data_IF_525459622031
#
_entry.id   IF_525459622031
#
_cell.length_a   1.000
_cell.length_b   1.000
_cell.length_c   1.000
_cell.angle_alpha   90.00
_cell.angle_beta   90.00
_cell.angle_gamma   90.00
#
_symmetry.space_group_name_H-M   'P 1'
#
loop_
_entity.id
_entity.type
_entity.pdbx_description
1 polymer ?
2 non-polymer ?
3 non-polymer ?
4 water ?
#
# COMPACT_ATOMS: atom_id res chain seq x y z
N UNK A 2 9.54 21.77 1.54
CA UNK A 2 9.93 20.40 1.09
C UNK A 2 10.48 19.56 2.23
N UNK A 3 9.69 18.61 2.73
CA UNK A 3 10.19 17.54 3.57
C UNK A 3 10.36 16.28 2.71
N UNK A 4 11.55 15.69 2.75
CA UNK A 4 11.95 14.63 1.81
C UNK A 4 11.99 13.28 2.45
N UNK A 5 11.44 12.29 1.76
CA UNK A 5 11.54 10.93 2.24
C UNK A 5 12.14 10.00 1.19
N UNK A 6 12.73 8.93 1.69
CA UNK A 6 13.13 7.77 0.92
C UNK A 6 12.25 6.61 1.38
N UNK A 7 11.73 5.83 0.45
CA UNK A 7 10.92 4.62 0.79
C UNK A 7 11.69 3.32 0.49
N UNK A 8 12.11 2.62 1.56
CA UNK A 8 12.82 1.38 1.47
C UNK A 8 11.84 0.21 1.42
N UNK A 9 12.09 -0.75 0.54
CA UNK A 9 11.20 -1.90 0.33
C UNK A 9 9.86 -1.32 -0.11
N UNK A 10 9.88 -0.49 -1.15
CA UNK A 10 8.74 0.33 -1.45
C UNK A 10 7.57 -0.43 -2.08
N UNK A 11 7.86 -1.58 -2.70
CA UNK A 11 6.87 -2.25 -3.58
C UNK A 11 6.37 -1.25 -4.60
N UNK A 12 5.07 -1.29 -4.93
CA UNK A 12 4.55 -0.41 -5.99
C UNK A 12 4.24 1.00 -5.54
N UNK A 13 4.22 1.21 -4.23
CA UNK A 13 4.13 2.56 -3.68
C UNK A 13 2.86 2.91 -2.91
N UNK A 14 2.25 1.93 -2.26
CA UNK A 14 1.16 2.24 -1.31
C UNK A 14 1.59 3.25 -0.23
N UNK A 15 2.71 2.98 0.44
CA UNK A 15 3.19 3.86 1.52
C UNK A 15 3.71 5.16 0.90
N UNK A 16 4.33 5.06 -0.28
CA UNK A 16 4.79 6.25 -1.03
C UNK A 16 3.66 7.19 -1.36
N UNK A 17 2.52 6.64 -1.79
CA UNK A 17 1.37 7.50 -2.16
C UNK A 17 0.82 8.17 -0.89
N UNK A 18 0.80 7.41 0.21
CA UNK A 18 0.44 7.99 1.51
C UNK A 18 1.35 9.15 1.87
N UNK A 19 2.67 8.97 1.68
CA UNK A 19 3.63 10.02 2.01
C UNK A 19 3.39 11.24 1.15
N UNK A 20 3.22 11.03 -0.15
CA UNK A 20 3.10 12.13 -1.11
C UNK A 20 1.82 12.93 -0.87
N UNK A 21 0.74 12.22 -0.58
CA UNK A 21 -0.54 12.90 -0.29
C UNK A 21 -0.47 13.70 1.06
N UNK A 22 0.31 13.21 2.00
CA UNK A 22 0.52 13.85 3.29
C UNK A 22 1.42 15.08 3.18
N UNK A 23 2.07 15.28 2.04
CA UNK A 23 2.88 16.49 1.81
C UNK A 23 4.38 16.27 1.65
N UNK A 24 4.86 15.03 1.86
CA UNK A 24 6.26 14.72 1.67
C UNK A 24 6.63 14.58 0.21
N UNK A 25 7.90 14.83 -0.11
CA UNK A 25 8.39 14.59 -1.46
C UNK A 25 9.07 13.23 -1.39
N UNK A 26 8.61 12.25 -2.17
CA UNK A 26 9.21 10.89 -2.13
C UNK A 26 10.34 10.98 -3.15
N UNK A 27 11.57 11.11 -2.63
CA UNK A 27 12.71 11.43 -3.50
C UNK A 27 13.32 10.17 -4.12
N UNK A 28 13.15 9.03 -3.46
CA UNK A 28 13.81 7.79 -3.88
C UNK A 28 12.96 6.64 -3.40
N UNK A 29 12.77 5.63 -4.26
CA UNK A 29 12.21 4.34 -3.81
C UNK A 29 13.25 3.24 -4.01
N UNK A 30 13.42 2.35 -3.02
CA UNK A 30 14.34 1.22 -3.16
C UNK A 30 13.50 -0.06 -3.10
N UNK A 31 13.60 -0.84 -4.16
CA UNK A 31 12.80 -2.10 -4.24
C UNK A 31 13.52 -3.10 -5.12
N UNK A 32 13.73 -4.31 -4.62
CA UNK A 32 14.41 -5.39 -5.36
C UNK A 32 13.58 -5.99 -6.51
N UNK A 33 12.25 -6.02 -6.41
CA UNK A 33 11.48 -6.73 -7.42
C UNK A 33 11.31 -5.85 -8.63
N UNK A 34 11.69 -6.36 -9.80
CA UNK A 34 11.65 -5.60 -11.01
C UNK A 34 10.24 -5.14 -11.39
N UNK A 35 9.25 -6.02 -11.26
CA UNK A 35 7.89 -5.61 -11.58
C UNK A 35 7.34 -4.53 -10.64
N UNK A 36 7.58 -4.72 -9.35
CA UNK A 36 7.14 -3.77 -8.33
C UNK A 36 7.80 -2.43 -8.55
N UNK A 37 9.12 -2.42 -8.75
CA UNK A 37 9.76 -1.11 -8.92
C UNK A 37 9.44 -0.44 -10.26
N UNK A 38 9.23 -1.22 -11.32
CA UNK A 38 8.78 -0.63 -12.57
C UNK A 38 7.43 0.01 -12.37
N UNK A 39 6.57 -0.66 -11.63
CA UNK A 39 5.25 -0.05 -11.37
C UNK A 39 5.34 1.21 -10.51
N UNK A 40 6.26 1.20 -9.55
CA UNK A 40 6.48 2.38 -8.72
C UNK A 40 6.88 3.53 -9.66
N UNK A 41 7.79 3.26 -10.61
CA UNK A 41 8.26 4.34 -11.51
C UNK A 41 7.20 4.86 -12.42
N UNK A 42 6.25 4.01 -12.81
CA UNK A 42 5.12 4.45 -13.64
C UNK A 42 4.26 5.47 -12.90
N UNK A 43 4.06 5.24 -11.61
CA UNK A 43 3.16 6.08 -10.83
C UNK A 43 3.91 7.23 -10.16
N UNK A 44 5.22 7.07 -10.01
CA UNK A 44 6.05 8.14 -9.39
C UNK A 44 7.23 8.49 -10.31
N UNK A 45 6.94 9.06 -11.49
CA UNK A 45 8.01 9.22 -12.48
C UNK A 45 9.11 10.17 -12.10
N UNK A 46 8.92 10.99 -11.06
CA UNK A 46 9.96 11.93 -10.64
C UNK A 46 10.76 11.47 -9.43
N UNK A 47 10.40 10.34 -8.84
CA UNK A 47 11.22 9.77 -7.78
C UNK A 47 12.38 9.04 -8.40
N UNK A 48 13.50 8.95 -7.70
CA UNK A 48 14.61 8.12 -8.16
C UNK A 48 14.24 6.67 -7.84
N UNK A 49 14.68 5.73 -8.68
CA UNK A 49 14.37 4.30 -8.44
C UNK A 49 15.62 3.51 -8.41
N UNK A 50 15.82 2.80 -7.30
CA UNK A 50 17.03 2.04 -7.10
C UNK A 50 16.56 0.61 -6.89
N UNK A 51 16.86 -0.25 -7.87
CA UNK A 51 16.51 -1.67 -7.74
C UNK A 51 17.65 -2.39 -7.08
N UNK A 52 17.58 -2.56 -5.77
CA UNK A 52 18.72 -2.98 -5.00
C UNK A 52 18.30 -3.67 -3.72
N UNK A 53 19.12 -4.62 -3.32
CA UNK A 53 19.17 -5.21 -2.04
C UNK A 53 19.71 -4.16 -1.06
N UNK A 54 18.92 -3.86 -0.03
CA UNK A 54 19.26 -2.84 0.96
C UNK A 54 20.55 -3.23 1.73
N UNK A 55 20.88 -4.53 1.73
CA UNK A 55 22.12 -4.98 2.39
C UNK A 55 23.41 -4.43 1.74
N UNK A 56 23.28 -3.98 0.50
CA UNK A 56 24.40 -3.45 -0.30
C UNK A 56 24.45 -1.92 -0.22
N UNK A 57 23.61 -1.35 0.64
CA UNK A 57 23.50 0.12 0.82
C UNK A 57 24.04 0.56 2.17
N UNK A 58 24.55 1.80 2.20
CA UNK A 58 24.88 2.49 3.42
C UNK A 58 24.65 3.99 3.17
N UNK A 59 24.80 4.80 4.22
CA UNK A 59 24.50 6.22 4.11
C UNK A 59 25.34 6.90 3.03
N UNK A 60 26.61 6.55 2.92
CA UNK A 60 27.49 7.22 1.92
C UNK A 60 27.11 6.85 0.49
N UNK A 61 26.73 5.59 0.30
CA UNK A 61 26.34 5.13 -1.04
C UNK A 61 25.07 5.88 -1.43
N UNK A 62 24.14 5.92 -0.49
CA UNK A 62 22.87 6.65 -0.73
C UNK A 62 23.05 8.14 -1.03
N UNK A 63 23.91 8.82 -0.27
CA UNK A 63 24.22 10.23 -0.58
C UNK A 63 24.87 10.38 -1.95
N UNK A 64 25.69 9.40 -2.33
CA UNK A 64 26.30 9.28 -3.66
C UNK A 64 25.30 9.17 -4.78
N UNK A 65 24.20 8.45 -4.54
CA UNK A 65 23.14 8.37 -5.54
C UNK A 65 22.54 9.73 -5.80
N UNK A 66 22.34 10.51 -4.73
CA UNK A 66 21.72 11.82 -4.89
C UNK A 66 22.66 12.88 -5.45
N UNK A 67 23.92 12.78 -5.04
CA UNK A 67 25.01 13.72 -5.44
C UNK A 67 24.87 15.16 -4.94
N UNK A 68 23.84 15.45 -4.16
CA UNK A 68 23.50 16.85 -3.93
C UNK A 68 23.23 17.11 -2.46
N UNK A 69 23.90 16.34 -1.58
CA UNK A 69 23.74 16.48 -0.13
C UNK A 69 22.25 16.57 0.27
N UNK A 70 21.39 15.82 -0.42
CA UNK A 70 19.94 15.74 -0.12
C UNK A 70 19.70 15.52 1.37
N UNK A 71 18.95 16.44 1.99
CA UNK A 71 18.52 16.23 3.38
C UNK A 71 17.46 15.13 3.35
N UNK A 72 17.71 14.07 4.12
CA UNK A 72 16.73 12.99 4.20
C UNK A 72 15.97 13.20 5.48
N UNK A 73 14.78 13.79 5.36
CA UNK A 73 13.99 14.13 6.52
C UNK A 73 13.28 12.91 7.08
N UNK A 74 12.86 12.00 6.20
CA UNK A 74 12.22 10.78 6.72
C UNK A 74 12.69 9.54 6.01
N UNK A 75 12.89 8.43 6.72
CA UNK A 75 13.06 7.12 6.09
C UNK A 75 11.80 6.29 6.42
N UNK A 76 11.08 5.86 5.38
CA UNK A 76 9.85 5.09 5.58
C UNK A 76 10.04 3.76 4.86
N UNK A 77 9.33 2.73 5.29
CA UNK A 77 9.41 1.52 4.49
C UNK A 77 8.79 0.32 5.17
N UNK A 78 8.92 -0.82 4.54
CA UNK A 78 8.46 -2.10 5.11
C UNK A 78 9.58 -3.10 5.32
N UNK A 79 10.28 -3.03 6.46
CA UNK A 79 11.36 -3.97 6.64
C UNK A 79 10.79 -5.40 6.69
N UNK A 80 11.40 -6.33 5.94
CA UNK A 80 10.90 -7.69 5.91
C UNK A 80 11.19 -8.37 7.23
N UNK A 81 10.48 -9.43 7.49
CA UNK A 81 10.66 -10.16 8.71
C UNK A 81 10.29 -11.58 8.36
N UNK A 82 10.99 -12.55 8.94
CA UNK A 82 10.64 -13.98 8.82
C UNK A 82 9.16 -14.25 9.22
N UNK A 83 8.70 -13.61 10.29
CA UNK A 83 7.27 -13.59 10.65
C UNK A 83 6.73 -14.97 11.02
N UNK A 84 5.56 -15.30 10.49
CA UNK A 84 4.94 -16.61 10.71
C UNK A 84 5.50 -17.75 9.83
N UNK A 85 6.47 -17.44 8.96
CA UNK A 85 7.09 -18.46 8.11
C UNK A 85 8.07 -19.36 8.87
N UNK A 93 14.01 -18.05 4.86
CA UNK A 93 13.51 -17.46 6.10
C UNK A 93 14.45 -16.44 6.78
N UNK A 94 15.75 -16.76 6.78
CA UNK A 94 16.80 -16.05 7.53
C UNK A 94 17.20 -14.67 6.99
N UNK A 95 17.23 -14.53 5.66
CA UNK A 95 17.66 -13.27 5.00
C UNK A 95 16.70 -12.08 5.24
N UNK A 96 15.42 -12.37 5.42
CA UNK A 96 14.43 -11.36 5.77
C UNK A 96 14.74 -10.72 7.14
N UNK A 97 15.17 -11.54 8.11
CA UNK A 97 15.63 -11.02 9.41
C UNK A 97 16.91 -10.17 9.32
N UNK A 98 17.82 -10.51 8.41
CA UNK A 98 18.96 -9.64 8.11
C UNK A 98 18.47 -8.33 7.50
N UNK A 99 17.56 -8.40 6.53
CA UNK A 99 17.04 -7.16 5.92
C UNK A 99 16.33 -6.22 6.89
N UNK A 100 15.65 -6.80 7.87
CA UNK A 100 15.02 -6.04 8.94
C UNK A 100 16.02 -5.14 9.64
N UNK A 101 17.15 -5.74 10.02
CA UNK A 101 18.22 -5.04 10.72
C UNK A 101 18.89 -3.96 9.86
N UNK A 102 18.97 -4.19 8.54
CA UNK A 102 19.53 -3.20 7.59
C UNK A 102 18.68 -1.96 7.46
N UNK A 103 17.36 -2.11 7.57
CA UNK A 103 16.48 -0.94 7.61
C UNK A 103 16.93 -0.02 8.73
N UNK A 104 17.06 -0.59 9.91
CA UNK A 104 17.38 0.17 11.10
C UNK A 104 18.84 0.64 11.10
N UNK A 105 19.71 -0.13 10.47
CA UNK A 105 21.11 0.33 10.28
C UNK A 105 21.11 1.61 9.45
N UNK A 106 20.34 1.63 8.37
CA UNK A 106 20.24 2.79 7.50
C UNK A 106 19.66 3.99 8.20
N UNK A 107 18.64 3.79 9.02
CA UNK A 107 18.11 4.89 9.81
C UNK A 107 19.23 5.50 10.73
N UNK A 108 19.98 4.63 11.34
CA UNK A 108 21.01 5.01 12.29
C UNK A 108 22.11 5.79 11.57
N UNK A 109 22.51 5.29 10.40
CA UNK A 109 23.57 5.90 9.58
C UNK A 109 23.12 7.22 8.98
N UNK A 110 21.87 7.29 8.52
CA UNK A 110 21.40 8.50 7.85
C UNK A 110 20.84 9.57 8.76
N UNK A 111 20.45 9.20 9.97
CA UNK A 111 19.90 10.17 10.93
C UNK A 111 18.75 11.06 10.39
N UNK A 112 17.66 10.46 9.86
CA UNK A 112 16.57 11.31 9.43
C UNK A 112 15.85 11.95 10.62
N UNK A 113 15.04 12.98 10.36
CA UNK A 113 14.18 13.57 11.40
C UNK A 113 13.22 12.53 11.97
N UNK A 114 12.77 11.59 11.13
CA UNK A 114 11.89 10.53 11.64
C UNK A 114 12.07 9.24 10.83
N UNK A 115 11.64 8.11 11.42
CA UNK A 115 11.46 6.89 10.62
C UNK A 115 10.04 6.38 10.82
N UNK A 116 9.54 5.69 9.80
CA UNK A 116 8.26 4.97 9.93
C UNK A 116 8.50 3.65 9.27
N UNK A 117 8.32 2.58 10.03
CA UNK A 117 8.35 1.21 9.48
C UNK A 117 6.96 0.62 9.63
N UNK A 118 6.54 -0.14 8.62
CA UNK A 118 5.25 -0.84 8.69
C UNK A 118 5.53 -2.32 8.64
N UNK A 119 4.80 -3.13 9.41
CA UNK A 119 4.99 -4.56 9.38
C UNK A 119 3.60 -5.23 9.49
N UNK A 120 3.49 -6.43 8.96
CA UNK A 120 2.26 -7.24 9.16
C UNK A 120 2.40 -8.03 10.45
N UNK A 121 1.25 -8.49 11.05
CA UNK A 121 1.35 -9.41 12.20
C UNK A 121 2.30 -10.57 11.96
N UNK A 122 3.03 -10.96 13.02
CA UNK A 122 4.11 -11.91 12.92
C UNK A 122 5.34 -11.31 13.56
N UNK A 123 5.46 -9.98 13.43
CA UNK A 123 6.62 -9.21 13.91
C UNK A 123 6.78 -9.28 15.44
N UNK A 124 5.66 -9.33 16.19
CA UNK A 124 5.76 -9.23 17.64
C UNK A 124 6.11 -10.51 18.37
N UNK A 125 6.38 -11.59 17.62
CA UNK A 125 6.71 -12.88 18.26
C UNK A 125 7.98 -12.90 19.11
N UNK A 126 7.94 -13.73 20.15
CA UNK A 126 9.03 -13.84 21.12
C UNK A 126 10.37 -14.17 20.47
N UNK A 127 10.33 -15.01 19.43
CA UNK A 127 11.53 -15.43 18.73
C UNK A 127 12.22 -14.29 17.95
N UNK A 128 11.53 -13.16 17.78
CA UNK A 128 12.12 -11.98 17.14
C UNK A 128 12.45 -10.87 18.11
N UNK A 129 12.17 -11.09 19.39
CA UNK A 129 12.41 -10.06 20.38
C UNK A 129 13.90 -9.67 20.42
N UNK A 130 14.79 -10.63 20.15
CA UNK A 130 16.23 -10.39 20.01
C UNK A 130 16.58 -9.40 18.90
N UNK A 131 16.08 -9.65 17.68
CA UNK A 131 16.33 -8.72 16.57
C UNK A 131 15.58 -7.40 16.70
N UNK A 132 14.36 -7.40 17.26
CA UNK A 132 13.66 -6.14 17.52
C UNK A 132 14.37 -5.30 18.58
N UNK A 133 14.92 -5.96 19.61
CA UNK A 133 15.67 -5.26 20.65
C UNK A 133 16.98 -4.68 20.06
N UNK A 134 17.68 -5.49 19.27
CA UNK A 134 18.90 -5.10 18.56
C UNK A 134 18.66 -3.89 17.62
N UNK A 135 17.51 -3.88 16.95
CA UNK A 135 17.09 -2.76 16.11
C UNK A 135 16.68 -1.50 16.90
N UNK A 136 15.99 -1.70 18.03
CA UNK A 136 15.61 -0.62 18.95
C UNK A 136 16.90 0.03 19.46
N UNK A 137 17.90 -0.78 19.77
CA UNK A 137 19.20 -0.31 20.26
C UNK A 137 19.94 0.59 19.30
N UNK A 138 19.81 0.32 17.99
CA UNK A 138 20.54 1.08 16.96
C UNK A 138 20.01 2.47 16.89
N UNK A 139 18.75 2.64 17.30
CA UNK A 139 18.09 3.92 17.14
C UNK A 139 17.70 4.62 18.44
N UNK A 140 17.66 3.91 19.56
CA UNK A 140 17.10 4.46 20.81
C UNK A 140 17.93 5.55 21.42
N UNK A 141 19.23 5.56 21.09
CA UNK A 141 20.14 6.64 21.45
C UNK A 141 19.72 7.98 20.87
N UNK A 142 19.27 7.99 19.62
CA UNK A 142 18.98 9.24 18.91
C UNK A 142 17.51 9.54 18.68
N UNK A 143 16.66 8.54 18.93
CA UNK A 143 15.22 8.68 18.63
C UNK A 143 14.30 8.46 19.82
N UNK A 144 13.24 9.25 19.88
CA UNK A 144 12.06 8.97 20.71
C UNK A 144 11.21 7.95 19.92
N UNK A 145 11.19 6.72 20.42
CA UNK A 145 10.54 5.60 19.73
C UNK A 145 9.14 5.45 20.34
N UNK A 146 8.12 5.50 19.50
CA UNK A 146 6.76 5.42 19.99
C UNK A 146 6.44 3.96 20.18
N UNK A 147 5.49 3.69 21.08
CA UNK A 147 5.00 2.33 21.21
C UNK A 147 4.30 1.92 19.89
N UNK A 148 4.26 0.62 19.60
CA UNK A 148 3.64 0.16 18.34
C UNK A 148 2.20 0.62 18.18
N UNK A 149 1.90 1.08 16.97
CA UNK A 149 0.57 1.51 16.57
C UNK A 149 0.01 0.32 15.76
N UNK A 150 -1.08 -0.28 16.22
CA UNK A 150 -1.69 -1.39 15.47
C UNK A 150 -2.99 -0.83 14.97
N UNK A 151 -3.17 -0.81 13.64
CA UNK A 151 -4.38 -0.18 13.10
C UNK A 151 -5.18 -1.15 12.27
N UNK A 152 -6.48 -0.92 12.19
CA UNK A 152 -7.37 -1.68 11.31
C UNK A 152 -7.71 -0.68 10.21
N UNK A 153 -7.48 -1.06 8.96
CA UNK A 153 -7.61 -0.13 7.85
C UNK A 153 -8.95 0.51 7.75
N UNK A 154 -9.99 -0.28 8.06
CA UNK A 154 -11.37 0.21 7.89
C UNK A 154 -11.73 1.39 8.83
N UNK A 155 -11.03 1.47 9.96
CA UNK A 155 -11.16 2.62 10.88
C UNK A 155 -10.68 3.90 10.22
N UNK A 156 -9.88 3.81 9.15
CA UNK A 156 -9.43 5.03 8.46
C UNK A 156 -10.14 5.28 7.15
N UNK A 157 -11.18 4.49 6.88
CA UNK A 157 -12.01 4.78 5.72
C UNK A 157 -11.52 4.02 4.50
N UNK A 158 -10.69 3.01 4.67
CA UNK A 158 -10.43 2.04 3.60
C UNK A 158 -11.39 0.87 3.65
N UNK A 159 -11.71 0.26 2.53
CA UNK A 159 -12.75 -0.76 2.51
C UNK A 159 -12.29 -2.12 2.90
N UNK A 160 -11.27 -2.24 3.72
CA UNK A 160 -10.73 -3.53 4.07
C UNK A 160 -10.37 -3.54 5.53
N UNK A 161 -10.47 -4.71 6.15
CA UNK A 161 -10.26 -4.80 7.59
C UNK A 161 -8.84 -5.25 7.95
N UNK A 162 -7.91 -5.22 6.99
CA UNK A 162 -6.56 -5.70 7.25
C UNK A 162 -5.87 -4.91 8.38
N UNK A 163 -5.08 -5.60 9.21
CA UNK A 163 -4.38 -4.90 10.28
C UNK A 163 -2.90 -4.76 9.93
N UNK A 164 -2.27 -3.74 10.51
CA UNK A 164 -0.89 -3.36 10.16
C UNK A 164 -0.27 -2.79 11.43
N UNK A 165 1.02 -3.06 11.67
CA UNK A 165 1.72 -2.36 12.76
C UNK A 165 2.53 -1.21 12.16
N UNK A 166 2.54 -0.06 12.82
CA UNK A 166 3.45 1.02 12.46
C UNK A 166 4.39 1.31 13.61
N UNK A 167 5.68 1.43 13.29
CA UNK A 167 6.71 1.71 14.28
C UNK A 167 7.32 3.04 13.90
N UNK A 168 7.18 4.06 14.77
CA UNK A 168 7.56 5.45 14.43
C UNK A 168 8.62 5.93 15.42
N UNK A 169 9.63 6.65 14.93
CA UNK A 169 10.64 7.21 15.85
C UNK A 169 10.87 8.62 15.38
N UNK A 170 11.17 9.53 16.31
CA UNK A 170 11.43 10.91 15.92
C UNK A 170 12.70 11.36 16.62
N UNK A 171 13.49 12.16 15.92
CA UNK A 171 14.81 12.54 16.42
C UNK A 171 14.61 13.31 17.73
N UNK A 172 15.33 12.86 18.74
CA UNK A 172 15.33 13.49 20.08
C UNK A 172 15.60 14.99 20.04
N UNK A 173 16.54 15.38 19.17
CA UNK A 173 16.92 16.78 18.97
C UNK A 173 15.75 17.69 18.64
N UNK A 174 14.65 17.12 18.15
CA UNK A 174 13.52 17.95 17.72
C UNK A 174 12.64 18.38 18.89
N UNK A 175 12.78 17.66 20.02
CA UNK A 175 12.01 17.89 21.25
C UNK A 175 10.53 18.06 20.94
N UNK A 176 9.94 17.04 20.34
CA UNK A 176 8.53 17.08 20.03
C UNK A 176 7.73 16.35 21.09
N UNK A 177 6.51 16.80 21.33
CA UNK A 177 5.56 16.05 22.16
C UNK A 177 4.58 15.38 21.21
N UNK A 178 4.39 14.07 21.38
CA UNK A 178 3.47 13.33 20.52
C UNK A 178 2.33 12.67 21.28
N UNK A 179 1.15 13.25 21.13
CA UNK A 179 -0.08 12.62 21.61
C UNK A 179 -0.62 11.72 20.51
N UNK A 180 -1.41 10.72 20.90
CA UNK A 180 -2.00 9.80 19.94
C UNK A 180 -3.12 10.44 19.12
N UNK A 181 -3.63 11.58 19.62
CA UNK A 181 -4.62 12.38 18.90
C UNK A 181 -4.25 12.50 17.43
N UNK A 182 -2.96 12.71 17.16
CA UNK A 182 -2.53 13.01 15.80
C UNK A 182 -2.79 11.84 14.84
N UNK A 183 -2.61 10.61 15.34
CA UNK A 183 -2.71 9.38 14.52
C UNK A 183 -4.08 8.70 14.55
N UNK A 184 -4.95 9.12 15.47
CA UNK A 184 -6.26 8.51 15.65
C UNK A 184 -7.16 9.02 14.58
N UNK A 185 -8.09 8.16 14.11
CA UNK A 185 -9.04 8.58 13.10
C UNK A 185 -10.16 9.46 13.66
N UNK A 186 -10.40 10.58 12.99
CA UNK A 186 -11.49 11.44 13.38
C UNK A 186 -12.25 11.95 12.16
N UNK A 187 -13.58 11.96 12.27
CA UNK A 187 -14.51 12.36 11.20
C UNK A 187 -14.44 11.43 9.98
N UNK A 188 -14.27 10.12 10.24
CA UNK A 188 -14.13 9.12 9.17
C UNK A 188 -15.42 8.37 8.88
N UNK A 189 -15.95 8.52 7.68
CA UNK A 189 -17.09 7.70 7.24
C UNK A 189 -16.58 6.35 6.69
N UNK A 190 -17.12 5.23 7.20
CA UNK A 190 -16.78 3.88 6.76
C UNK A 190 -17.16 3.64 5.29
N UNK A 191 -16.34 2.87 4.59
CA UNK A 191 -16.57 2.60 3.18
C UNK A 191 -16.72 1.10 3.08
N UNK A 192 -17.92 0.64 2.78
CA UNK A 192 -18.19 -0.78 2.61
C UNK A 192 -17.85 -1.18 1.17
N UNK A 193 -17.85 -2.50 0.95
CA UNK A 193 -17.66 -3.10 -0.39
C UNK A 193 -18.55 -2.43 -1.43
N UNK A 194 -19.84 -2.30 -1.12
CA UNK A 194 -20.80 -1.76 -2.07
C UNK A 194 -20.43 -0.36 -2.47
N UNK A 195 -19.97 0.46 -1.51
CA UNK A 195 -19.58 1.83 -1.84
C UNK A 195 -18.30 1.87 -2.67
N UNK A 196 -17.37 0.96 -2.37
CA UNK A 196 -16.04 1.05 -3.03
C UNK A 196 -16.15 0.63 -4.48
N UNK A 197 -17.04 -0.31 -4.75
CA UNK A 197 -17.21 -0.91 -6.09
C UNK A 197 -18.23 -0.19 -6.98
N UNK A 198 -18.80 0.92 -6.47
CA UNK A 198 -19.82 1.69 -7.18
C UNK A 198 -19.36 2.10 -8.56
N UNK A 199 -20.21 1.85 -9.56
CA UNK A 199 -20.03 2.47 -10.90
C UNK A 199 -19.08 1.75 -11.84
N UNK A 200 -18.50 0.65 -11.40
CA UNK A 200 -17.62 -0.15 -12.24
C UNK A 200 -18.46 -0.96 -13.24
N UNK A 201 -17.87 -1.37 -14.38
CA UNK A 201 -18.66 -2.13 -15.36
C UNK A 201 -19.21 -3.48 -14.85
N UNK A 202 -20.47 -3.77 -15.18
CA UNK A 202 -21.06 -5.06 -14.84
C UNK A 202 -20.66 -6.17 -15.78
N UNK A 203 -20.27 -5.79 -16.99
CA UNK A 203 -19.80 -6.73 -18.00
C UNK A 203 -18.32 -6.50 -18.24
N UNK A 204 -17.50 -7.53 -18.01
CA UNK A 204 -16.06 -7.30 -18.17
C UNK A 204 -15.45 -8.41 -19.05
N UNK A 205 -14.26 -8.13 -19.59
CA UNK A 205 -13.51 -9.10 -20.38
C UNK A 205 -12.96 -10.16 -19.43
N UNK A 206 -13.54 -11.32 -19.48
CA UNK A 206 -13.05 -12.47 -18.73
C UNK A 206 -12.12 -13.31 -19.60
N UNK A 207 -10.85 -13.27 -19.28
CA UNK A 207 -9.85 -14.05 -19.96
C UNK A 207 -9.00 -14.89 -19.01
N UNK A 208 -7.92 -15.45 -19.52
CA UNK A 208 -6.99 -16.11 -18.66
C UNK A 208 -5.91 -15.21 -18.11
N UNK A 209 -4.92 -14.83 -18.91
CA UNK A 209 -3.92 -13.86 -18.42
C UNK A 209 -3.48 -12.80 -19.42
N UNK A 210 -4.41 -12.23 -20.16
CA UNK A 210 -4.10 -11.41 -21.31
C UNK A 210 -3.05 -10.31 -21.14
N UNK A 211 -2.43 -9.95 -22.25
CA UNK A 211 -1.23 -9.10 -22.22
C UNK A 211 -1.53 -7.60 -22.42
N UNK A 212 -2.81 -7.27 -22.62
CA UNK A 212 -3.25 -5.88 -22.89
C UNK A 212 -4.12 -5.31 -21.76
N UNK A 213 -4.04 -3.98 -21.65
CA UNK A 213 -4.74 -3.23 -20.62
C UNK A 213 -6.22 -3.33 -20.90
N UNK A 214 -7.01 -3.33 -19.83
CA UNK A 214 -8.46 -3.48 -19.90
C UNK A 214 -9.07 -2.14 -19.54
N UNK A 215 -8.89 -1.15 -20.42
CA UNK A 215 -9.40 0.20 -20.15
C UNK A 215 -10.92 0.19 -20.35
N UNK A 216 -11.66 0.72 -19.36
CA UNK A 216 -13.11 0.67 -19.39
C UNK A 216 -13.70 1.95 -18.82
N UNK A 217 -14.86 2.35 -19.38
CA UNK A 217 -15.63 3.47 -18.89
C UNK A 217 -16.35 3.14 -17.59
N UNK A 218 -16.24 4.08 -16.62
CA UNK A 218 -16.94 3.97 -15.36
C UNK A 218 -17.92 5.13 -15.16
N UNK A 219 -18.81 4.98 -14.20
CA UNK A 219 -19.63 6.08 -13.74
C UNK A 219 -18.87 6.75 -12.60
N UNK A 220 -18.63 8.05 -12.73
CA UNK A 220 -18.09 8.81 -11.63
C UNK A 220 -18.94 10.02 -11.31
N UNK A 221 -20.11 9.74 -10.77
CA UNK A 221 -21.04 10.79 -10.37
C UNK A 221 -21.34 10.65 -8.89
N UNK A 222 -20.30 10.39 -8.10
CA UNK A 222 -20.48 10.38 -6.66
C UNK A 222 -19.57 11.34 -5.94
N UNK A 223 -19.99 11.61 -4.71
CA UNK A 223 -19.48 12.69 -3.88
C UNK A 223 -19.15 12.13 -2.52
N UNK A 224 -18.12 12.70 -1.90
CA UNK A 224 -17.75 12.26 -0.56
C UNK A 224 -16.27 11.94 -0.50
N UNK A 225 -15.74 11.89 0.71
CA UNK A 225 -14.32 11.77 0.97
C UNK A 225 -13.63 10.66 0.20
N UNK A 226 -14.21 9.46 0.24
CA UNK A 226 -13.65 8.28 -0.46
C UNK A 226 -13.50 8.52 -1.96
N UNK A 227 -14.54 9.14 -2.57
CA UNK A 227 -14.58 9.37 -4.01
C UNK A 227 -13.65 10.47 -4.44
N UNK A 228 -13.37 11.42 -3.55
CA UNK A 228 -12.37 12.47 -3.87
C UNK A 228 -10.99 11.84 -3.92
N UNK A 229 -10.74 10.91 -3.01
CA UNK A 229 -9.47 10.16 -2.99
C UNK A 229 -9.41 9.20 -4.17
N UNK A 230 -10.57 8.65 -4.54
CA UNK A 230 -10.62 7.67 -5.63
C UNK A 230 -10.31 8.28 -7.00
N UNK A 231 -10.84 9.47 -7.26
CA UNK A 231 -10.76 10.13 -8.57
C UNK A 231 -9.88 11.38 -8.62
N UNK A 232 -9.25 11.75 -7.51
CA UNK A 232 -8.43 12.98 -7.47
C UNK A 232 -7.35 12.92 -6.40
N UNK A 233 -7.07 14.05 -5.75
CA UNK A 233 -6.01 14.17 -4.76
C UNK A 233 -4.72 13.54 -5.28
N UNK A 234 -4.33 14.01 -6.47
CA UNK A 234 -3.09 13.60 -7.12
C UNK A 234 -1.98 14.55 -6.62
N UNK A 235 -0.99 14.05 -5.84
CA UNK A 235 0.10 14.94 -5.40
C UNK A 235 0.90 15.49 -6.54
N UNK A 236 1.55 16.63 -6.31
CA UNK A 236 2.35 17.28 -7.34
C UNK A 236 3.41 16.30 -7.82
N UNK A 237 3.54 16.22 -9.15
CA UNK A 237 4.56 15.40 -9.83
C UNK A 237 4.32 13.87 -9.80
N UNK A 238 3.18 13.48 -9.25
CA UNK A 238 2.85 12.06 -9.11
C UNK A 238 1.85 11.68 -10.19
N UNK A 239 1.90 10.45 -10.69
CA UNK A 239 0.82 9.97 -11.58
C UNK A 239 1.26 9.67 -13.00
N UNK A 240 0.74 8.58 -13.55
CA UNK A 240 0.95 8.23 -14.94
C UNK A 240 0.08 9.15 -15.81
N UNK A 241 0.72 9.86 -16.74
CA UNK A 241 0.06 10.83 -17.62
C UNK A 241 -1.15 10.27 -18.38
N UNK A 242 -0.99 9.09 -18.98
CA UNK A 242 -2.09 8.45 -19.69
C UNK A 242 -3.25 8.06 -18.78
N UNK A 243 -2.95 7.50 -17.59
CA UNK A 243 -4.01 7.20 -16.63
C UNK A 243 -4.82 8.41 -16.21
N UNK A 244 -4.12 9.52 -15.97
CA UNK A 244 -4.75 10.77 -15.57
C UNK A 244 -5.65 11.34 -16.68
N UNK A 245 -5.11 11.39 -17.89
CA UNK A 245 -5.85 11.77 -19.10
C UNK A 245 -7.08 10.92 -19.35
N UNK A 246 -6.93 9.59 -19.26
CA UNK A 246 -8.10 8.71 -19.44
C UNK A 246 -9.13 8.88 -18.34
N UNK A 247 -8.71 9.04 -17.09
CA UNK A 247 -9.65 9.27 -16.01
C UNK A 247 -10.55 10.50 -16.26
N UNK A 248 -10.00 11.52 -16.91
CA UNK A 248 -10.76 12.71 -17.28
C UNK A 248 -11.90 12.37 -18.24
N UNK A 249 -11.75 11.26 -18.97
CA UNK A 249 -12.80 10.71 -19.83
C UNK A 249 -13.55 9.52 -19.24
N UNK A 250 -13.52 9.41 -17.92
CA UNK A 250 -14.19 8.36 -17.15
C UNK A 250 -13.72 6.95 -17.51
N UNK A 251 -12.46 6.83 -17.87
CA UNK A 251 -11.87 5.56 -18.29
C UNK A 251 -10.71 5.15 -17.38
N UNK A 252 -10.75 3.92 -16.90
CA UNK A 252 -9.70 3.44 -15.97
C UNK A 252 -9.23 2.03 -16.37
N UNK A 253 -8.02 1.65 -15.92
CA UNK A 253 -7.40 0.37 -16.30
C UNK A 253 -7.79 -0.70 -15.27
N UNK A 254 -7.50 -1.96 -15.61
CA UNK A 254 -7.57 -3.09 -14.67
C UNK A 254 -8.92 -3.75 -14.54
N UNK A 255 -9.84 -3.49 -15.47
CA UNK A 255 -11.16 -4.08 -15.38
C UNK A 255 -11.18 -5.39 -16.18
N UNK A 256 -10.33 -6.34 -15.78
CA UNK A 256 -10.18 -7.58 -16.50
C UNK A 256 -10.64 -8.73 -15.64
N UNK A 257 -11.53 -9.54 -16.21
CA UNK A 257 -12.06 -10.67 -15.47
C UNK A 257 -11.28 -11.94 -15.70
N UNK A 258 -11.68 -12.99 -15.00
CA UNK A 258 -11.10 -14.32 -15.14
C UNK A 258 -12.20 -15.22 -15.72
N UNK A 259 -11.85 -16.02 -16.71
CA UNK A 259 -12.78 -17.00 -17.21
C UNK A 259 -12.95 -18.21 -16.26
N UNK A 260 -14.18 -18.44 -15.81
CA UNK A 260 -14.52 -19.58 -14.93
C UNK A 260 -15.38 -20.61 -15.69
N UNK A 261 -15.19 -21.90 -15.38
CA UNK A 261 -16.12 -22.92 -15.90
C UNK A 261 -17.53 -22.70 -15.35
N UNK A 262 -18.57 -23.21 -16.04
CA UNK A 262 -19.97 -23.00 -15.63
C UNK A 262 -20.25 -23.61 -14.29
N UNK A 263 -19.58 -24.70 -13.99
CA UNK A 263 -19.76 -25.37 -12.71
C UNK A 263 -19.20 -24.49 -11.59
N UNK A 264 -18.06 -23.86 -11.84
CA UNK A 264 -17.50 -22.92 -10.88
C UNK A 264 -18.44 -21.72 -10.74
N UNK A 265 -18.87 -21.20 -11.87
CA UNK A 265 -19.75 -20.07 -11.92
C UNK A 265 -21.06 -20.33 -11.16
N UNK A 266 -21.61 -21.54 -11.28
CA UNK A 266 -22.85 -21.87 -10.59
C UNK A 266 -22.63 -22.01 -9.09
N UNK A 267 -21.48 -22.54 -8.73
CA UNK A 267 -21.10 -22.63 -7.34
C UNK A 267 -20.94 -21.24 -6.72
N UNK A 268 -20.31 -20.30 -7.45
CA UNK A 268 -20.13 -18.94 -6.93
C UNK A 268 -21.46 -18.18 -6.86
N UNK A 269 -22.31 -18.37 -7.88
CA UNK A 269 -23.65 -17.76 -7.87
C UNK A 269 -24.46 -18.20 -6.64
N UNK A 270 -24.15 -19.38 -6.11
CA UNK A 270 -24.93 -19.92 -5.01
C UNK A 270 -24.43 -19.44 -3.65
N UNK A 271 -23.29 -18.75 -3.62
CA UNK A 271 -22.73 -18.29 -2.35
C UNK A 271 -23.53 -17.13 -1.74
N UNK A 272 -23.83 -17.24 -0.45
CA UNK A 272 -24.41 -16.10 0.26
C UNK A 272 -23.28 -15.15 0.66
N UNK A 273 -23.62 -13.90 0.93
CA UNK A 273 -22.65 -12.93 1.43
C UNK A 273 -21.79 -13.49 2.58
N UNK A 274 -20.48 -13.33 2.48
CA UNK A 274 -19.60 -13.82 3.53
C UNK A 274 -19.26 -15.29 3.48
N UNK A 275 -19.90 -16.04 2.59
CA UNK A 275 -19.67 -17.48 2.52
C UNK A 275 -18.39 -17.86 1.79
N UNK A 276 -17.66 -18.79 2.37
CA UNK A 276 -16.45 -19.30 1.78
C UNK A 276 -16.85 -20.51 0.93
N UNK A 277 -16.36 -20.55 -0.30
CA UNK A 277 -16.60 -21.70 -1.15
C UNK A 277 -15.82 -22.88 -0.59
N UNK A 278 -16.51 -23.96 -0.26
CA UNK A 278 -15.87 -25.12 0.39
C UNK A 278 -14.72 -25.65 -0.45
N UNK A 279 -14.88 -25.60 -1.77
CA UNK A 279 -13.89 -26.15 -2.72
C UNK A 279 -12.69 -25.23 -3.00
N UNK A 280 -12.94 -23.99 -3.46
CA UNK A 280 -11.83 -23.09 -3.84
C UNK A 280 -11.28 -22.29 -2.66
N UNK A 281 -12.04 -22.23 -1.58
CA UNK A 281 -11.73 -21.43 -0.38
C UNK A 281 -11.85 -19.91 -0.56
N UNK A 282 -12.31 -19.48 -1.74
CA UNK A 282 -12.61 -18.10 -1.97
C UNK A 282 -13.89 -17.73 -1.24
N UNK A 283 -13.95 -16.50 -0.75
CA UNK A 283 -15.08 -16.06 0.03
C UNK A 283 -15.81 -14.97 -0.68
N UNK A 284 -17.12 -15.08 -0.76
CA UNK A 284 -17.92 -13.99 -1.30
C UNK A 284 -17.93 -12.78 -0.38
N UNK A 285 -17.66 -11.61 -0.96
CA UNK A 285 -17.73 -10.35 -0.24
C UNK A 285 -19.16 -10.04 0.18
N UNK A 286 -19.29 -9.44 1.36
CA UNK A 286 -20.56 -8.90 1.82
C UNK A 286 -20.55 -7.46 1.40
N UNK A 287 -21.56 -7.05 0.62
CA UNK A 287 -21.62 -5.66 0.13
C UNK A 287 -21.72 -4.60 1.23
N UNK A 288 -22.28 -4.98 2.39
CA UNK A 288 -22.36 -4.06 3.54
C UNK A 288 -21.26 -4.33 4.57
N UNK A 289 -20.30 -5.16 4.20
CA UNK A 289 -19.15 -5.46 5.03
C UNK A 289 -17.90 -4.89 4.38
N UNK A 290 -16.74 -5.42 4.75
CA UNK A 290 -15.47 -4.96 4.21
C UNK A 290 -14.71 -6.14 3.64
N UNK A 291 -13.67 -5.83 2.86
CA UNK A 291 -12.87 -6.86 2.24
C UNK A 291 -11.96 -7.47 3.32
N UNK A 292 -11.97 -8.81 3.47
CA UNK A 292 -11.05 -9.41 4.46
C UNK A 292 -9.58 -9.20 4.04
N UNK A 293 -8.63 -9.64 4.84
CA UNK A 293 -7.21 -9.48 4.45
C UNK A 293 -6.88 -10.06 3.04
N UNK A 294 -6.51 -9.18 2.11
CA UNK A 294 -6.22 -9.55 0.71
C UNK A 294 -4.94 -10.40 0.54
N UNK A 308 -5.80 -16.38 -2.15
CA UNK A 308 -6.97 -16.65 -2.98
C UNK A 308 -7.79 -15.37 -3.17
N UNK A 309 -8.56 -15.26 -4.25
CA UNK A 309 -9.24 -14.01 -4.58
C UNK A 309 -10.66 -13.97 -4.02
N UNK A 310 -11.11 -12.82 -3.52
CA UNK A 310 -12.50 -12.73 -3.09
C UNK A 310 -13.44 -12.89 -4.28
N UNK A 311 -14.65 -13.37 -4.00
CA UNK A 311 -15.73 -13.45 -4.99
C UNK A 311 -16.56 -12.19 -4.90
N UNK A 312 -16.93 -11.67 -6.06
CA UNK A 312 -17.75 -10.49 -6.14
C UNK A 312 -19.11 -10.73 -5.45
N UNK A 313 -19.67 -9.70 -4.78
CA UNK A 313 -20.92 -9.93 -4.02
C UNK A 313 -22.13 -10.28 -4.87
N UNK A 314 -22.18 -9.73 -6.09
CA UNK A 314 -23.33 -9.87 -6.99
C UNK A 314 -23.06 -10.77 -8.20
N UNK A 315 -21.86 -10.68 -8.77
CA UNK A 315 -21.48 -11.48 -9.94
C UNK A 315 -20.81 -12.77 -9.55
N UNK A 316 -21.06 -13.83 -10.34
CA UNK A 316 -20.48 -15.12 -10.01
C UNK A 316 -19.02 -15.30 -10.47
N UNK A 317 -18.09 -14.56 -9.87
CA UNK A 317 -16.72 -14.51 -10.37
C UNK A 317 -15.79 -13.98 -9.29
N UNK A 318 -14.48 -14.23 -9.41
CA UNK A 318 -13.52 -13.53 -8.57
C UNK A 318 -13.50 -12.07 -8.96
N UNK A 319 -13.05 -11.20 -8.05
CA UNK A 319 -12.98 -9.76 -8.33
C UNK A 319 -11.85 -9.46 -9.34
N UNK A 320 -11.88 -8.28 -9.96
CA UNK A 320 -10.88 -7.86 -10.91
C UNK A 320 -9.75 -7.16 -10.17
N UNK A 321 -8.58 -7.04 -10.81
CA UNK A 321 -7.53 -6.24 -10.15
C UNK A 321 -7.99 -4.84 -9.76
N UNK A 322 -8.79 -4.19 -10.60
CA UNK A 322 -9.19 -2.82 -10.26
C UNK A 322 -10.13 -2.83 -9.04
N UNK A 323 -10.96 -3.86 -8.93
CA UNK A 323 -11.82 -3.99 -7.75
C UNK A 323 -11.01 -4.21 -6.49
N UNK A 324 -9.99 -5.08 -6.56
CA UNK A 324 -9.08 -5.27 -5.45
C UNK A 324 -8.36 -3.97 -5.06
N UNK A 325 -7.93 -3.22 -6.08
CA UNK A 325 -7.23 -1.92 -5.86
C UNK A 325 -8.14 -0.98 -5.12
N UNK A 326 -9.43 -0.92 -5.54
CA UNK A 326 -10.34 -0.05 -4.83
C UNK A 326 -10.52 -0.49 -3.39
N UNK A 327 -10.68 -1.77 -3.18
CA UNK A 327 -10.91 -2.25 -1.85
C UNK A 327 -9.69 -2.03 -0.93
N UNK A 328 -8.50 -1.91 -1.53
CA UNK A 328 -7.29 -1.71 -0.74
C UNK A 328 -7.04 -0.23 -0.47
N UNK A 329 -7.80 0.65 -1.10
CA UNK A 329 -7.65 2.07 -0.92
C UNK A 329 -6.77 2.77 -1.95
N UNK A 330 -6.51 2.15 -3.10
CA UNK A 330 -5.78 2.81 -4.15
C UNK A 330 -6.73 3.64 -5.01
N UNK A 331 -6.26 4.78 -5.52
CA UNK A 331 -7.13 5.55 -6.40
C UNK A 331 -7.24 4.93 -7.79
N UNK A 332 -8.32 5.24 -8.51
CA UNK A 332 -8.50 4.71 -9.86
C UNK A 332 -7.46 5.10 -10.86
N UNK A 333 -6.73 6.20 -10.62
CA UNK A 333 -5.67 6.66 -11.53
C UNK A 333 -4.31 5.97 -11.30
N UNK A 334 -4.21 5.15 -10.26
CA UNK A 334 -2.98 4.40 -9.99
C UNK A 334 -2.93 3.23 -10.96
N UNK A 335 -1.78 3.03 -11.61
CA UNK A 335 -1.68 2.06 -12.68
C UNK A 335 -0.86 0.87 -12.23
N UNK A 336 -1.39 -0.33 -12.39
CA UNK A 336 -0.67 -1.55 -11.94
C UNK A 336 -0.13 -2.31 -13.14
N UNK A 337 0.65 -3.36 -12.89
CA UNK A 337 1.07 -4.23 -13.97
C UNK A 337 -0.13 -4.76 -14.75
N UNK A 338 0.07 -5.00 -16.04
CA UNK A 338 -1.02 -5.44 -16.94
C UNK A 338 -1.64 -6.81 -16.58
N UNK A 339 -0.84 -7.74 -16.04
CA UNK A 339 -1.36 -9.08 -15.80
C UNK A 339 -2.05 -9.13 -14.46
N UNK A 340 -3.08 -9.97 -14.35
CA UNK A 340 -3.81 -10.18 -13.10
C UNK A 340 -2.90 -10.75 -12.03
N UNK A 341 -2.08 -11.72 -12.44
CA UNK A 341 -1.14 -12.37 -11.55
C UNK A 341 -0.28 -11.35 -10.79
N UNK A 342 0.35 -10.45 -11.53
CA UNK A 342 1.25 -9.46 -10.92
C UNK A 342 0.51 -8.38 -10.19
N UNK A 343 -0.57 -7.86 -10.77
CA UNK A 343 -1.29 -6.75 -10.15
C UNK A 343 -1.88 -7.18 -8.79
N UNK A 344 -2.42 -8.40 -8.69
CA UNK A 344 -2.99 -8.86 -7.41
C UNK A 344 -1.94 -8.97 -6.33
N UNK A 345 -0.77 -9.49 -6.69
CA UNK A 345 0.38 -9.48 -5.78
C UNK A 345 0.79 -8.04 -5.41
N UNK A 346 0.90 -7.13 -6.38
CA UNK A 346 1.27 -5.74 -6.06
C UNK A 346 0.30 -5.07 -5.08
N UNK A 347 -0.99 -5.28 -5.31
CA UNK A 347 -2.04 -4.77 -4.44
C UNK A 347 -2.00 -5.38 -3.03
N UNK A 348 -2.00 -6.71 -2.95
CA UNK A 348 -1.94 -7.44 -1.68
C UNK A 348 -0.74 -7.11 -0.80
N UNK A 349 0.42 -6.91 -1.42
CA UNK A 349 1.66 -6.51 -0.74
C UNK A 349 1.78 -5.06 -0.29
N UNK A 350 0.74 -4.26 -0.51
CA UNK A 350 0.82 -2.85 -0.21
C UNK A 350 0.16 -2.48 1.10
N UNK A 351 0.68 -1.44 1.74
CA UNK A 351 -0.05 -0.73 2.76
C UNK A 351 -1.16 -0.01 2.02
N UNK A 352 -2.36 0.08 2.61
CA UNK A 352 -3.42 0.95 2.04
C UNK A 352 -2.96 2.40 1.95
N UNK A 353 -3.06 3.04 0.78
CA UNK A 353 -2.71 4.46 0.70
C UNK A 353 -3.53 5.38 1.62
N UNK A 354 -4.76 4.98 1.91
CA UNK A 354 -5.62 5.80 2.77
C UNK A 354 -5.09 5.79 4.23
N UNK A 355 -4.77 4.61 4.76
CA UNK A 355 -4.15 4.45 6.06
C UNK A 355 -2.79 5.14 6.09
N UNK A 356 -1.95 4.89 5.07
CA UNK A 356 -0.64 5.53 5.00
C UNK A 356 -0.74 7.04 5.03
N UNK A 357 -1.67 7.63 4.26
CA UNK A 357 -1.82 9.09 4.22
C UNK A 357 -2.15 9.66 5.60
N UNK A 358 -3.07 8.99 6.27
CA UNK A 358 -3.51 9.48 7.57
C UNK A 358 -2.39 9.57 8.58
N UNK A 359 -1.66 8.45 8.74
CA UNK A 359 -0.53 8.35 9.68
C UNK A 359 0.59 9.31 9.33
N UNK A 360 0.99 9.33 8.04
CA UNK A 360 2.06 10.22 7.60
C UNK A 360 1.68 11.70 7.69
N UNK A 361 0.40 12.07 7.54
CA UNK A 361 -0.01 13.49 7.65
C UNK A 361 0.18 14.00 9.09
N UNK A 362 0.00 13.10 10.05
CA UNK A 362 0.27 13.37 11.46
C UNK A 362 1.72 13.76 11.66
N UNK A 363 2.63 12.99 11.07
CA UNK A 363 4.05 13.30 11.12
C UNK A 363 4.40 14.58 10.39
N UNK A 364 3.79 14.83 9.23
CA UNK A 364 4.08 16.04 8.45
C UNK A 364 3.69 17.26 9.27
N UNK A 365 2.49 17.19 9.87
CA UNK A 365 2.00 18.29 10.71
C UNK A 365 2.90 18.59 11.89
N UNK A 366 3.40 17.55 12.55
CA UNK A 366 4.38 17.67 13.63
C UNK A 366 5.65 18.42 13.19
N UNK A 367 6.11 18.13 11.98
CA UNK A 367 7.38 18.68 11.55
C UNK A 367 7.23 20.08 10.94
N UNK A 368 5.99 20.58 10.89
CA UNK A 368 5.73 21.95 10.43
C UNK A 368 5.38 22.99 11.52
N UNK A 369 5.29 22.53 12.77
CA UNK A 369 5.13 23.42 13.93
C UNK A 369 6.37 24.31 14.13
X LIG B 1 -2.95 -1.14 5.46
X LIG C 1 12.21 0.22 16.89
X LIG C 1 10.94 0.65 16.43
X LIG C 1 12.13 -1.20 17.43
X LIG C 1 10.81 -1.52 17.81
X LIG C 1 12.60 -2.14 16.33
X LIG C 1 11.60 -3.09 16.10
X LIG D 1 8.90 -4.88 20.93
X LIG D 1 8.58 -3.81 20.06
X LIG D 1 10.32 -4.77 21.47
X LIG D 1 11.00 -6.01 21.53
X LIG D 1 11.18 -3.62 20.96
X LIG D 1 12.04 -3.28 22.04
#
# INVERSE_FOLDING_TARGET
MSLNVIDLFSGVGGLSLGAARAGFDVKMAVEIDQHAINTHAINFPRSLHVQEDVSLLNAEIIKGFFKNDMPIDGIIGGPPCQGFSSIGKGNPDDSRNQLYMHFYRLVSELQPLFFLAENVPGIMQEKYSGIRNKAFNLVSGDYDILDPIKVKASDYGAPTIRTRYFFIGVKKSLKLDISDEVFMPKMIDPVTVKDALYGLPDIIDANWQSDSESWRTIKKDRKGGFYEKLWGQIPRNVGDTESIAKLKNNIISGCTGTLHSKIVQERYASLSFGETDKISRSTRLDPNGFCPTLRAGTARDKGSFQAVRPIHPYHPRVITPREAARLQGFPDWFRFHVTKWHSFRQIGNSVSPIVAEYILKGLYNLLNEGHHHHHH
CL CL
GOL C1 O1 C2 O2 C3 O3
GOL C1 O1 C2 O2 C3 O3
#
